data_IF_638525503922
#
_entry.id   IF_638525503922
#
_cell.length_a   1.000
_cell.length_b   1.000
_cell.length_c   1.000
_cell.angle_alpha   90.00
_cell.angle_beta   90.00
_cell.angle_gamma   90.00
#
_symmetry.space_group_name_H-M   'P 1'
#
loop_
_entity.id
_entity.type
_entity.pdbx_description
1 polymer ?
#
# COMPACT_ATOMS: atom_id res chain seq x y z
N UNK A 1 -13.54 2.04 31.10
CA UNK A 1 -13.31 1.75 32.52
C UNK A 1 -12.03 0.67 32.36
N UNK A 2 -11.19 1.06 33.06
CA UNK A 2 -9.66 -0.08 33.27
C UNK A 2 -10.23 -1.53 33.72
N UNK A 3 -10.16 -2.44 33.42
CA UNK A 3 -10.18 -3.58 33.67
C UNK A 3 -9.28 -4.37 35.25
N UNK A 4 -9.94 -5.13 36.04
CA UNK A 4 -9.40 -5.17 37.21
C UNK A 4 -8.51 -6.35 36.56
N UNK A 5 -7.33 -6.61 36.62
CA UNK A 5 -6.30 -7.51 35.93
C UNK A 5 -6.44 -7.99 37.85
N UNK A 6 -5.43 -9.55 37.82
CA UNK A 6 -5.10 -9.98 38.85
C UNK A 6 -3.82 -9.39 39.52
N UNK A 7 -3.26 -9.58 40.40
CA UNK A 7 -2.08 -8.50 41.19
C UNK A 7 -0.94 -9.34 40.38
N UNK A 8 -0.78 -10.47 39.84
CA UNK A 8 0.53 -10.97 39.05
C UNK A 8 0.38 -10.11 37.77
N UNK A 9 -0.48 -9.85 37.15
CA UNK A 9 -0.56 -9.14 35.72
C UNK A 9 -0.58 -7.20 35.98
N UNK A 10 -0.25 -7.27 37.04
CA UNK A 10 -0.25 -5.76 37.27
C UNK A 10 1.03 -5.13 36.85
N UNK A 11 0.90 -4.38 36.28
CA UNK A 11 2.18 -3.68 35.41
C UNK A 11 2.87 -2.73 35.97
N UNK A 12 3.73 -2.99 37.36
CA UNK A 12 4.56 -2.16 38.00
C UNK A 12 5.20 -1.61 37.60
N UNK A 13 5.72 -1.73 36.81
CA UNK A 13 7.17 -0.60 36.01
C UNK A 13 6.43 0.83 35.57
N UNK A 14 6.47 1.88 35.45
CA UNK A 14 6.33 2.70 34.80
C UNK A 14 7.02 3.50 33.75
N UNK A 15 7.32 3.81 32.31
CA UNK A 15 7.44 4.10 31.18
C UNK A 15 7.41 5.75 30.78
N UNK A 16 8.39 6.79 31.39
CA UNK A 16 7.84 7.86 31.20
C UNK A 16 8.84 8.53 30.19
N UNK A 17 8.04 9.10 29.01
CA UNK A 17 8.35 9.69 27.48
C UNK A 17 8.12 11.19 27.58
N UNK A 18 9.39 11.57 27.30
CA UNK A 18 8.89 13.24 27.20
C UNK A 18 8.55 13.35 25.62
N UNK A 19 7.64 14.08 25.32
CA UNK A 19 7.13 14.51 23.94
C UNK A 19 6.67 16.09 24.00
N UNK A 20 6.90 16.22 22.89
CA UNK A 20 6.35 18.02 22.95
C UNK A 20 4.49 18.22 22.41
N UNK A 21 4.79 19.68 22.97
CA UNK A 21 2.70 19.65 23.00
C UNK A 21 2.23 19.10 21.68
N UNK A 22 2.98 19.45 20.07
CA UNK A 22 1.97 18.73 19.24
C UNK A 22 2.28 17.00 19.21
N UNK A 23 3.12 16.56 19.42
CA UNK A 23 3.32 15.16 19.61
C UNK A 23 2.31 14.57 20.41
N UNK A 24 2.10 15.44 21.48
CA UNK A 24 0.99 15.15 22.91
C UNK A 24 -0.67 15.13 22.16
N UNK A 25 -0.45 15.64 20.98
CA UNK A 25 -2.09 16.63 20.78
C UNK A 25 -2.55 15.09 19.86
N UNK A 26 -1.27 14.27 18.81
CA UNK A 26 -1.31 13.65 17.86
C UNK A 26 -1.67 12.30 18.47
N UNK A 27 -0.84 11.80 19.46
CA UNK A 27 -1.26 10.68 20.33
C UNK A 27 -2.81 10.77 20.49
N UNK A 28 -3.41 11.74 21.11
CA UNK A 28 -4.54 12.04 21.43
C UNK A 28 -5.34 11.29 20.50
N UNK A 29 -5.27 12.16 19.59
CA UNK A 29 -6.30 12.00 18.56
C UNK A 29 -5.65 10.62 17.47
N UNK A 30 -5.01 9.65 17.31
CA UNK A 30 -4.41 8.63 17.14
C UNK A 30 -5.17 7.76 18.09
N UNK A 31 -5.41 7.73 19.43
CA UNK A 31 -6.36 7.07 20.43
C UNK A 31 -7.83 7.37 20.11
N UNK A 32 -8.17 8.29 19.80
CA UNK A 32 -9.41 8.16 19.37
C UNK A 32 -9.88 7.49 18.41
N UNK A 33 -9.27 7.72 17.29
CA UNK A 33 -9.72 7.07 15.75
C UNK A 33 -9.34 5.40 15.54
N UNK A 34 -8.30 4.70 16.65
CA UNK A 34 -8.03 3.59 16.75
C UNK A 34 -8.96 2.88 17.37
N UNK A 35 -9.96 3.71 18.53
CA UNK A 35 -11.17 2.85 19.04
C UNK A 35 -10.38 2.55 20.42
N UNK A 36 -8.67 3.03 20.76
CA UNK A 36 -8.47 2.60 22.15
C UNK A 36 -9.25 3.13 23.31
N UNK A 37 -9.17 2.59 24.36
CA UNK A 37 -10.09 2.66 25.76
C UNK A 37 -8.75 3.49 26.19
N UNK A 38 -7.84 3.41 26.04
CA UNK A 38 -6.39 4.65 26.66
C UNK A 38 -5.42 4.89 26.09
N UNK A 39 -4.33 5.78 25.79
CA UNK A 39 -3.17 6.29 25.29
C UNK A 39 -2.39 5.16 25.62
N UNK A 40 -2.09 4.73 27.00
CA UNK A 40 -1.15 3.67 27.49
C UNK A 40 -1.45 2.13 26.63
N UNK A 41 -3.39 1.94 25.80
CA UNK A 41 -3.70 0.88 25.39
C UNK A 41 -3.07 0.78 24.22
N UNK A 42 -3.15 2.20 23.22
CA UNK A 42 -2.81 2.59 22.07
C UNK A 42 -0.82 2.22 21.64
N UNK A 43 -0.35 3.10 23.00
CA UNK A 43 0.90 2.89 23.09
C UNK A 43 1.72 1.12 23.10
N UNK A 44 0.83 0.19 23.96
CA UNK A 44 0.76 -0.92 23.94
C UNK A 44 1.23 -1.46 22.78
N UNK A 45 -0.17 -1.41 22.45
CA UNK A 45 -0.95 -2.17 20.98
C UNK A 45 0.74 -1.47 19.62
N UNK A 46 0.96 -0.78 19.96
CA UNK A 46 1.73 -0.35 18.57
C UNK A 46 3.51 -0.75 18.84
N UNK A 47 3.59 -0.81 20.33
CA UNK A 47 5.23 -1.12 20.77
C UNK A 47 5.35 -2.70 20.95
N UNK A 48 4.03 -3.47 21.44
CA UNK A 48 4.11 -4.92 21.70
C UNK A 48 3.64 -5.65 20.87
N UNK A 49 2.37 -5.15 20.32
CA UNK A 49 1.81 -5.78 19.36
C UNK A 49 1.86 -5.19 17.76
N UNK A 50 3.12 -5.23 17.63
CA UNK A 50 3.43 -4.38 16.35
C UNK A 50 4.05 -5.55 15.73
N UNK A 51 3.12 -6.15 15.01
CA UNK A 51 3.43 -7.56 13.89
C UNK A 51 4.15 -6.58 13.20
N UNK A 52 5.20 -6.20 13.32
CA UNK A 52 6.39 -5.87 12.18
C UNK A 52 6.30 -6.55 11.41
N UNK A 53 5.31 -6.52 10.02
CA UNK A 53 5.84 -7.07 8.87
C UNK A 53 7.21 -6.36 8.17
N UNK A 54 8.28 -6.92 8.66
CA UNK A 54 9.48 -6.46 8.01
C UNK A 54 9.21 -7.30 6.64
N UNK A 55 8.91 -6.53 5.98
CA UNK A 55 9.06 -7.18 4.46
C UNK A 55 10.33 -7.23 4.07
N UNK A 56 11.19 -7.77 4.36
CA UNK A 56 12.63 -8.23 3.75
C UNK A 56 12.33 -8.09 1.98
N UNK A 57 12.62 -7.07 1.86
CA UNK A 57 12.65 -7.10 0.26
C UNK A 57 13.87 -8.39 0.12
N UNK A 58 14.20 -9.12 -0.61
CA UNK A 58 15.16 -9.48 -1.06
C UNK A 58 15.29 -8.90 -2.17
N UNK A 59 16.73 -8.96 -2.68
CA UNK A 59 17.20 -8.10 -3.34
C UNK A 59 16.69 -8.23 -4.73
N UNK A 60 16.39 -9.61 -5.34
CA UNK A 60 16.28 -10.08 -6.36
C UNK A 60 14.26 -8.91 -6.26
N UNK A 61 13.72 -9.58 -5.11
CA UNK A 61 12.60 -9.12 -5.20
C UNK A 61 12.39 -7.48 -5.42
N UNK A 62 13.28 -6.22 -4.92
CA UNK A 62 13.69 -4.88 -4.90
C UNK A 62 13.82 -4.29 -6.83
N UNK A 63 15.02 -5.59 -7.13
CA UNK A 63 15.01 -5.33 -9.36
C UNK A 63 13.83 -5.54 -9.60
N UNK A 64 13.06 -6.56 -9.06
CA UNK A 64 11.86 -7.00 -10.42
C UNK A 64 11.05 -5.82 -9.43
N UNK A 65 10.65 -5.21 -8.76
CA UNK A 65 9.85 -4.05 -8.30
C UNK A 65 10.54 -2.40 -9.27
N UNK A 66 11.89 -2.62 -9.55
CA UNK A 66 12.05 -1.15 -10.13
C UNK A 66 12.03 -1.61 -11.46
N UNK A 67 12.26 -2.51 -11.92
CA UNK A 67 11.68 -3.07 -13.28
C UNK A 67 10.36 -2.92 -13.66
N UNK A 68 9.36 -3.48 -12.78
CA UNK A 68 7.93 -3.11 -13.12
C UNK A 68 7.10 -1.54 -12.91
N UNK A 69 8.24 -0.66 -12.12
CA UNK A 69 8.31 0.86 -11.85
C UNK A 69 8.37 1.08 -13.34
N UNK A 70 9.58 0.76 -13.85
CA UNK A 70 10.14 1.31 -15.00
C UNK A 70 9.00 1.14 -16.16
N UNK A 71 8.31 -0.29 -16.54
CA UNK A 71 7.36 -0.15 -17.82
C UNK A 71 6.34 0.14 -17.47
N UNK A 72 5.69 0.68 -15.85
CA UNK A 72 4.93 1.05 -15.87
C UNK A 72 4.58 2.56 -16.16
N UNK A 73 5.81 3.13 -16.31
CA UNK A 73 5.83 4.33 -16.33
C UNK A 73 5.96 4.70 -18.01
N UNK A 74 6.38 3.74 -18.71
CA UNK A 74 6.50 3.58 -19.81
C UNK A 74 5.14 3.96 -20.60
N UNK A 75 4.31 2.59 -19.90
CA UNK A 75 2.89 2.69 -20.44
C UNK A 75 1.75 4.06 -20.18
N UNK A 76 2.27 4.36 -18.56
CA UNK A 76 2.00 6.23 -18.70
C UNK A 76 2.15 7.50 -19.38
N UNK A 77 3.50 7.39 -20.05
CA UNK A 77 4.05 8.18 -21.29
C UNK A 77 3.31 7.68 -22.39
N UNK A 78 3.34 6.61 -22.06
CA UNK A 78 2.59 6.28 -24.52
C UNK A 78 1.44 6.90 -24.48
N UNK A 79 0.42 6.40 -22.76
CA UNK A 79 -1.06 6.99 -22.46
C UNK A 79 -1.33 8.49 -22.81
N UNK A 80 -0.44 9.07 -21.64
CA UNK A 80 -0.04 10.80 -21.83
C UNK A 80 0.00 11.41 -23.72
N UNK A 81 0.76 10.70 -24.54
CA UNK A 81 0.65 10.92 -25.78
C UNK A 81 -0.35 10.41 -26.69
N UNK A 82 -1.33 9.70 -26.26
CA UNK A 82 -2.49 9.26 -26.95
C UNK A 82 -3.17 10.56 -26.72
N UNK A 83 -3.48 10.67 -25.28
CA UNK A 83 -4.19 11.78 -24.76
C UNK A 83 -4.43 13.00 -25.12
N UNK A 84 -2.61 13.25 -25.60
CA UNK A 84 -2.44 14.75 -25.73
C UNK A 84 -3.19 14.57 -27.82
N UNK A 85 -2.72 13.85 -28.57
CA UNK A 85 -3.50 13.21 -29.73
C UNK A 85 -4.70 13.69 -30.14
N UNK A 86 -5.56 12.87 -28.93
CA UNK A 86 -7.09 12.81 -29.10
C UNK A 86 -7.01 14.28 -28.45
N UNK A 87 -6.73 14.57 -27.83
CA UNK A 87 -6.86 16.64 -27.52
C UNK A 87 -6.33 17.36 -28.46
N UNK A 88 -5.71 17.37 -29.27
CA UNK A 88 -5.22 18.17 -30.41
C UNK A 88 -6.27 17.98 -31.65
N UNK A 89 -7.15 17.17 -32.27
CA UNK A 89 -8.09 17.19 -33.17
C UNK A 89 -9.31 16.84 -32.69
N UNK A 90 -10.24 17.97 -33.10
CA UNK A 90 -11.51 18.10 -32.34
C UNK A 90 -12.60 16.67 -33.20
N UNK A 91 -11.38 16.25 -34.22
CA UNK A 91 -12.28 15.12 -34.97
C UNK A 91 -11.38 14.13 -35.21
N UNK A 92 -10.82 13.34 -34.12
CA UNK A 92 -9.79 12.23 -34.32
C UNK A 92 -10.35 11.05 -34.96
N UNK A 93 -10.24 10.21 -36.10
CA UNK A 93 -10.66 9.20 -36.41
C UNK A 93 -9.07 8.38 -36.16
N UNK A 94 -9.50 7.43 -35.50
CA UNK A 94 -8.06 6.46 -35.00
C UNK A 94 -7.86 5.76 -36.43
N UNK A 95 -6.60 6.04 -36.61
CA UNK A 95 -5.81 5.72 -37.63
C UNK A 95 -5.91 3.97 -37.40
N UNK A 96 -5.17 3.29 -38.55
CA UNK A 96 -5.25 2.17 -38.32
C UNK A 96 -3.99 1.99 -37.77
N UNK A 97 -2.88 2.31 -37.80
CA UNK A 97 -1.74 2.52 -36.92
C UNK A 97 -2.11 2.25 -35.20
N UNK A 98 -2.78 3.72 -35.13
CA UNK A 98 -3.30 3.41 -33.52
C UNK A 98 -4.49 2.36 -33.25
N UNK A 99 -4.80 1.85 -33.62
CA UNK A 99 -5.30 0.85 -33.51
C UNK A 99 -4.39 -1.02 -33.08
N UNK A 100 -3.50 -0.42 -34.22
CA UNK A 100 -2.34 -1.68 -34.11
C UNK A 100 -2.04 -1.49 -32.35
N UNK A 101 -1.89 -0.15 -32.09
CA UNK A 101 -0.90 0.10 -31.02
C UNK A 101 -2.09 -0.27 -29.55
N UNK A 102 -3.45 0.21 -29.63
CA UNK A 102 -4.16 -0.04 -28.86
C UNK A 102 -4.81 -2.02 -28.90
N UNK A 103 -4.34 -2.40 -29.61
CA UNK A 103 -4.51 -4.34 -29.74
C UNK A 103 -3.13 -4.44 -28.64
N UNK A 104 -2.27 -4.24 -28.78
CA UNK A 104 -0.70 -4.41 -28.31
C UNK A 104 -0.76 -4.04 -26.90
N UNK A 105 -1.26 -3.01 -26.54
CA UNK A 105 -1.42 -2.20 -25.13
C UNK A 105 -2.82 -3.16 -25.02
N UNK A 106 -3.70 -3.88 -25.18
CA UNK A 106 -4.48 -4.53 -24.96
C UNK A 106 -4.46 -6.04 -24.47
N UNK A 107 -3.10 -5.84 -25.35
CA UNK A 107 -2.52 -7.60 -25.27
C UNK A 107 -1.80 -8.05 -23.80
N UNK A 108 -0.67 -7.03 -24.09
CA UNK A 108 -0.07 -6.74 -22.71
C UNK A 108 -0.50 -6.69 -21.39
N UNK A 109 -1.96 -5.65 -21.47
CA UNK A 109 -3.27 -5.79 -19.89
C UNK A 109 -3.47 -7.22 -19.79
N UNK A 110 -4.11 -7.99 -20.73
CA UNK A 110 -4.36 -9.22 -20.52
C UNK A 110 -3.04 -10.13 -19.98
N UNK A 111 -1.71 -9.83 -20.05
CA UNK A 111 -0.76 -10.58 -20.10
C UNK A 111 -0.54 -10.48 -18.40
N UNK A 112 -0.52 -9.19 -18.10
CA UNK A 112 -0.20 -8.72 -16.85
C UNK A 112 -1.47 -9.28 -15.79
N UNK A 113 -2.33 -9.15 -16.29
CA UNK A 113 -3.72 -9.64 -15.70
C UNK A 113 -3.49 -11.47 -15.64
N UNK A 114 -3.39 -11.93 -16.41
CA UNK A 114 -2.94 -13.40 -16.26
C UNK A 114 -1.69 -14.04 -15.21
N UNK A 115 -0.96 -13.35 -14.85
CA UNK A 115 0.23 -13.06 -13.69
C UNK A 115 -0.43 -12.83 -12.70
N UNK A 116 -1.03 -11.75 -12.71
CA UNK A 116 -1.86 -11.72 -11.57
C UNK A 116 -2.62 -12.67 -10.78
N UNK A 117 -3.51 -13.10 -11.96
CA UNK A 117 -4.53 -14.10 -11.52
C UNK A 117 -3.58 -15.27 -11.26
N UNK A 118 -2.58 -15.84 -11.56
CA UNK A 118 -1.21 -17.13 -11.10
C UNK A 118 -1.39 -17.29 -9.82
N UNK A 119 -1.21 -15.63 -9.10
CA UNK A 119 -0.50 -14.95 -8.13
C UNK A 119 -1.84 -15.17 -7.22
N UNK A 120 -2.90 -15.12 -7.54
CA UNK A 120 -4.16 -14.65 -6.62
C UNK A 120 -4.50 -16.15 -6.77
N UNK A 121 -4.53 -17.07 -7.63
CA UNK A 121 -5.10 -18.58 -7.18
C UNK A 121 -4.02 -19.28 -6.28
N UNK A 122 -2.77 -19.30 -6.20
CA UNK A 122 -1.44 -19.71 -5.41
C UNK A 122 -2.42 -19.47 -4.24
N UNK A 123 -2.70 -18.12 -3.52
CA UNK A 123 -2.78 -17.81 -2.60
C UNK A 123 -4.42 -18.59 -2.07
N UNK A 124 -4.95 -18.49 -2.80
CA UNK A 124 -6.24 -18.89 -2.51
C UNK A 124 -6.49 -21.53 -2.46
N UNK A 125 -5.54 -21.40 -2.83
CA UNK A 125 -4.79 -22.89 -2.90
C UNK A 125 -3.93 -23.09 -1.85
N UNK A 126 -3.24 -21.88 -0.48
CA UNK A 126 -2.65 -22.23 0.55
C UNK A 126 -3.19 -22.50 1.48
N UNK A 127 -4.47 -22.62 1.51
CA UNK A 127 -5.33 -22.54 2.49
C UNK A 127 -5.97 -23.92 2.73
#
# INVERSE_FOLDING_TARGET
MRPRLTDNEKRNTALTIRVSREEKIRIKSLTKIGKFGCISDLIRTRIFNFNKKVINLDEEASTQIKLTDYELNKIGVNLNQIAKKINTHDVYQFSADDRLVFKQVLQELRNCFSVLQKYMDRLDTGR
#
